data_IF_042994127716
#
_entry.id   IF_042994127716
#
_cell.length_a   1.000
_cell.length_b   1.000
_cell.length_c   1.000
_cell.angle_alpha   90.00
_cell.angle_beta   90.00
_cell.angle_gamma   90.00
#
_symmetry.space_group_name_H-M   'P 1'
#
loop_
_entity.id
_entity.type
_entity.pdbx_description
1 polymer ?
#
# COMPACT_ATOMS: atom_id res chain seq x y z
N UNK A 1 -18.83 -13.92 -19.90
CA UNK A 1 -17.92 -13.25 -21.54
C UNK A 1 -17.63 -15.01 -22.48
N UNK A 2 -17.91 -14.21 -23.78
CA UNK A 2 -17.39 -15.62 -24.20
C UNK A 2 -16.12 -15.84 -24.22
N UNK A 3 -15.71 -17.21 -24.20
CA UNK A 3 -14.28 -17.68 -24.10
C UNK A 3 -13.84 -17.51 -25.22
N UNK A 4 -12.22 -16.77 -24.49
CA UNK A 4 -11.38 -15.98 -26.08
C UNK A 4 -10.22 -17.64 -25.87
N UNK A 5 -10.04 -17.43 -28.04
CA UNK A 5 -9.06 -18.07 -28.02
C UNK A 5 -8.35 -17.39 -28.60
N UNK A 6 -6.67 -17.77 -28.38
CA UNK A 6 -5.48 -17.41 -28.63
C UNK A 6 -4.73 -18.48 -29.57
N UNK A 7 -4.30 -18.27 -30.29
CA UNK A 7 -3.34 -19.03 -31.18
C UNK A 7 -1.74 -19.01 -30.65
N UNK A 8 -0.96 -20.17 -30.15
CA UNK A 8 0.33 -19.64 -30.05
C UNK A 8 1.51 -20.37 -31.16
N UNK A 9 2.95 -20.10 -30.97
CA UNK A 9 3.59 -21.11 -31.68
C UNK A 9 5.06 -21.84 -30.69
N UNK A 10 4.66 -22.65 -30.75
CA UNK A 10 5.67 -23.57 -29.47
C UNK A 10 6.74 -24.45 -30.90
N UNK A 11 7.42 -23.96 -29.86
CA UNK A 11 8.87 -24.84 -30.35
C UNK A 11 9.50 -26.01 -29.64
N UNK A 12 9.34 -27.09 -30.36
CA UNK A 12 9.65 -28.39 -29.80
C UNK A 12 10.45 -29.31 -30.06
N UNK A 13 11.32 -29.84 -29.87
CA UNK A 13 12.57 -30.56 -30.50
C UNK A 13 13.10 -29.96 -32.02
N UNK A 14 12.67 -28.54 -32.06
CA UNK A 14 13.42 -28.08 -33.33
C UNK A 14 12.28 -27.73 -34.32
N UNK A 15 11.03 -27.99 -34.02
CA UNK A 15 9.96 -28.01 -34.59
C UNK A 15 8.91 -26.94 -34.16
N UNK A 16 8.45 -26.04 -35.06
CA UNK A 16 7.20 -25.37 -34.52
C UNK A 16 6.03 -25.66 -34.90
N UNK A 17 5.13 -25.79 -33.62
CA UNK A 17 3.59 -25.85 -33.54
C UNK A 17 2.75 -24.68 -33.62
N UNK A 18 1.47 -24.74 -34.31
CA UNK A 18 0.58 -23.74 -33.62
C UNK A 18 -0.52 -24.89 -32.86
N UNK A 19 -0.34 -24.14 -31.77
CA UNK A 19 -1.12 -24.92 -30.75
C UNK A 19 -2.77 -23.37 -30.01
N UNK A 20 -3.51 -24.30 -29.77
CA UNK A 20 -5.18 -22.68 -29.69
C UNK A 20 -4.98 -22.90 -28.00
N UNK A 21 -4.82 -21.89 -27.71
CA UNK A 21 -5.20 -21.78 -26.12
C UNK A 21 -6.26 -20.91 -25.72
N UNK A 22 -7.15 -21.38 -24.55
CA UNK A 22 -8.26 -21.16 -24.66
C UNK A 22 -8.83 -20.09 -23.24
N UNK A 23 -8.54 -19.15 -23.09
CA UNK A 23 -8.55 -18.18 -21.70
C UNK A 23 -10.13 -17.91 -21.11
N UNK A 24 -10.28 -17.20 -20.05
CA UNK A 24 -11.23 -16.33 -19.49
C UNK A 24 -11.13 -15.52 -18.69
N UNK A 25 -10.62 -14.36 -18.95
CA UNK A 25 -10.02 -13.44 -17.70
C UNK A 25 -11.43 -13.34 -16.73
N UNK A 26 -11.54 -13.50 -15.47
CA UNK A 26 -12.46 -14.11 -14.48
C UNK A 26 -12.47 -12.41 -14.01
N UNK A 27 -11.56 -12.21 -13.67
CA UNK A 27 -11.26 -10.53 -13.11
C UNK A 27 -10.54 -9.71 -13.13
N UNK A 28 -10.39 -8.24 -13.62
CA UNK A 28 -9.48 -7.67 -13.97
C UNK A 28 -8.95 -6.71 -12.95
N UNK A 29 -7.63 -6.97 -12.64
CA UNK A 29 -7.18 -6.43 -11.22
C UNK A 29 -7.17 -5.14 -11.51
N UNK A 30 -5.50 -5.14 -11.97
CA UNK A 30 -4.69 -3.99 -12.01
C UNK A 30 -3.93 -3.92 -13.67
N UNK A 31 -3.90 -2.75 -14.23
CA UNK A 31 -3.18 -2.60 -15.51
C UNK A 31 -1.64 -2.05 -14.10
N UNK A 32 -0.34 -2.52 -14.69
CA UNK A 32 0.92 -2.73 -14.18
C UNK A 32 1.69 -1.27 -15.28
N UNK A 33 1.37 -1.54 -16.14
CA UNK A 33 1.72 -0.69 -17.10
C UNK A 33 1.21 -0.76 -18.62
N UNK A 34 1.71 0.83 -19.40
CA UNK A 34 0.73 0.76 -20.26
C UNK A 34 1.84 0.88 -21.55
N UNK A 35 1.73 0.71 -22.54
CA UNK A 35 3.12 1.09 -23.50
C UNK A 35 2.65 1.68 -24.73
N UNK A 36 3.22 2.46 -25.39
CA UNK A 36 2.66 3.38 -26.37
C UNK A 36 2.11 2.63 -27.47
N UNK A 37 2.53 1.50 -28.04
CA UNK A 37 2.19 0.72 -28.69
C UNK A 37 0.75 -0.22 -28.42
N UNK A 38 -0.18 0.43 -27.40
CA UNK A 38 -1.33 -0.22 -26.82
C UNK A 38 -1.31 -1.21 -26.31
N UNK A 39 -0.12 -1.64 -25.90
CA UNK A 39 0.16 -2.88 -25.15
C UNK A 39 -0.23 -2.94 -23.39
N UNK A 40 -0.83 -3.16 -22.91
CA UNK A 40 -1.15 -3.24 -21.09
C UNK A 40 -0.41 -4.47 -20.76
N UNK A 41 0.58 -4.10 -19.69
CA UNK A 41 0.71 -5.27 -18.68
C UNK A 41 -0.16 -5.32 -17.44
N UNK A 42 -0.75 -6.56 -17.30
CA UNK A 42 -1.82 -6.70 -16.59
C UNK A 42 -1.37 -7.78 -15.50
N UNK A 43 -2.28 -7.32 -14.31
CA UNK A 43 -2.30 -8.30 -13.36
C UNK A 43 -4.49 -8.56 -13.33
N UNK A 44 -4.40 -9.80 -13.78
CA UNK A 44 -5.43 -10.54 -14.30
C UNK A 44 -6.02 -12.20 -12.88
N UNK A 45 -7.19 -12.16 -13.23
CA UNK A 45 -7.94 -13.78 -12.29
C UNK A 45 -8.28 -14.20 -14.07
N UNK A 46 -7.57 -15.48 -14.15
CA UNK A 46 -8.04 -15.62 -15.76
C UNK A 46 -7.69 -17.36 -15.69
N UNK A 47 -8.68 -18.39 -15.90
CA UNK A 47 -9.07 -19.32 -16.72
C UNK A 47 -8.22 -19.77 -17.84
N UNK A 48 -7.12 -20.68 -17.70
CA UNK A 48 -6.71 -20.91 -18.93
C UNK A 48 -7.30 -22.80 -19.19
N UNK A 49 -7.74 -23.25 -20.10
CA UNK A 49 -8.49 -24.31 -20.95
C UNK A 49 -9.26 -24.67 -19.81
N UNK A 50 -10.43 -23.99 -19.31
CA UNK A 50 -11.30 -24.33 -18.63
C UNK A 50 -10.82 -24.97 -16.98
N UNK A 51 -9.24 -24.92 -17.01
CA UNK A 51 -9.21 -24.99 -15.65
C UNK A 51 -9.59 -23.68 -14.11
N UNK A 52 -9.58 -24.01 -13.41
CA UNK A 52 -9.65 -23.22 -12.20
C UNK A 52 -8.54 -22.10 -11.88
N UNK A 53 -9.20 -21.16 -12.09
CA UNK A 53 -8.71 -19.77 -11.99
C UNK A 53 -7.54 -19.34 -11.62
N UNK A 54 -6.87 -18.62 -11.77
CA UNK A 54 -5.14 -18.21 -11.29
C UNK A 54 -5.04 -16.94 -11.38
N UNK A 55 -3.63 -16.58 -10.70
CA UNK A 55 -3.61 -14.99 -10.33
C UNK A 55 -2.54 -15.06 -12.22
N UNK A 56 -2.74 -14.02 -12.72
CA UNK A 56 -1.47 -13.86 -14.10
C UNK A 56 -1.64 -12.48 -14.30
N UNK A 57 0.34 -12.26 -14.78
CA UNK A 57 0.48 -11.26 -14.94
C UNK A 57 1.32 -10.95 -15.99
N UNK A 58 0.93 -10.49 -17.05
CA UNK A 58 1.25 -10.80 -18.82
C UNK A 58 1.07 -9.09 -19.25
N UNK A 59 1.39 -8.92 -20.70
CA UNK A 59 1.09 -8.15 -21.39
C UNK A 59 0.28 -8.68 -22.43
N UNK A 60 -1.00 -7.73 -22.53
CA UNK A 60 -2.13 -7.89 -23.51
C UNK A 60 -2.01 -6.70 -24.73
N UNK A 61 -2.22 -7.23 -26.18
CA UNK A 61 -2.98 -5.52 -26.80
C UNK A 61 -4.29 -5.57 -26.50
N UNK A 62 -4.47 -4.19 -26.72
CA UNK A 62 -5.37 -3.41 -26.71
C UNK A 62 -7.42 -4.25 -26.77
N UNK A 63 -7.09 -5.14 -27.82
CA UNK A 63 -8.43 -6.21 -27.88
C UNK A 63 -8.36 -7.70 -27.76
N UNK A 64 -7.27 -7.57 -26.27
CA UNK A 64 -7.43 -9.15 -25.62
C UNK A 64 -7.05 -10.57 -26.85
N UNK A 65 -6.79 -9.96 -28.06
CA UNK A 65 -6.43 -11.28 -29.07
C UNK A 65 -4.71 -11.51 -29.02
N UNK A 66 -4.08 -10.92 -28.79
CA UNK A 66 -3.12 -11.36 -28.34
C UNK A 66 -2.38 -11.25 -27.17
N UNK A 67 -1.33 -12.05 -26.85
CA UNK A 67 -0.74 -11.67 -25.33
C UNK A 67 0.80 -11.83 -25.42
N UNK A 68 1.36 -11.55 -24.55
CA UNK A 68 3.00 -11.20 -24.10
C UNK A 68 3.13 -12.79 -23.39
N UNK A 69 4.78 -12.38 -22.98
CA UNK A 69 5.07 -12.78 -21.91
C UNK A 69 4.83 -12.85 -21.21
N UNK A 70 4.38 -13.61 -19.72
CA UNK A 70 3.77 -13.86 -18.41
C UNK A 70 4.11 -14.58 -17.57
N UNK A 71 3.39 -14.40 -16.10
CA UNK A 71 3.83 -15.57 -15.27
C UNK A 71 1.87 -16.03 -14.74
N UNK A 72 2.04 -17.28 -14.76
CA UNK A 72 0.90 -17.74 -14.11
C UNK A 72 1.02 -17.82 -12.37
N UNK A 73 0.09 -17.41 -11.51
CA UNK A 73 0.57 -17.55 -10.27
C UNK A 73 -0.69 -18.21 -9.51
N UNK A 74 -0.63 -18.90 -8.71
CA UNK A 74 -1.31 -19.91 -7.76
C UNK A 74 -1.28 -18.87 -6.64
N UNK A 75 -2.70 -19.09 -5.82
CA UNK A 75 -3.05 -17.83 -4.82
C UNK A 75 -1.96 -17.83 -3.81
N UNK A 76 -1.03 -18.86 -3.17
CA UNK A 76 0.09 -19.11 -2.45
C UNK A 76 0.82 -18.48 -3.17
N UNK A 77 1.42 -19.13 -4.23
CA UNK A 77 2.47 -17.76 -5.21
C UNK A 77 2.22 -16.34 -5.07
N UNK A 78 0.83 -16.02 -5.22
CA UNK A 78 0.06 -14.81 -5.07
C UNK A 78 0.41 -13.60 -4.09
N UNK A 79 -0.09 -14.33 -2.83
CA UNK A 79 -0.19 -13.84 -1.51
C UNK A 79 1.90 -13.96 -0.89
N UNK A 80 2.27 -15.07 -1.80
CA UNK A 80 4.18 -14.45 -0.94
C UNK A 80 4.67 -13.77 -1.85
N UNK A 81 4.09 -13.64 -3.22
CA UNK A 81 4.99 -12.36 -4.06
C UNK A 81 4.18 -11.28 -3.33
N UNK A 82 3.27 -10.89 -2.65
CA UNK A 82 2.79 -9.77 -1.83
C UNK A 82 3.61 -9.49 -0.35
N UNK A 83 3.57 -10.63 -0.16
CA UNK A 83 4.25 -10.36 1.65
C UNK A 83 5.93 -9.90 0.97
N UNK A 84 6.25 -10.38 -0.24
CA UNK A 84 7.93 -10.08 -0.54
C UNK A 84 7.96 -8.63 -0.85
N UNK A 85 7.18 -8.22 -2.16
CA UNK A 85 6.64 -7.27 -2.37
C UNK A 85 6.52 -5.86 -1.04
N UNK A 86 5.62 -6.00 -0.31
CA UNK A 86 5.39 -5.55 0.87
C UNK A 86 6.39 -4.84 1.68
N UNK A 87 7.10 -6.50 1.99
CA UNK A 87 8.47 -6.04 2.54
C UNK A 87 9.41 -5.72 2.01
N UNK A 88 9.82 -5.43 0.70
CA UNK A 88 10.56 -4.63 0.01
C UNK A 88 10.61 -3.14 -0.13
N UNK A 89 8.85 -2.68 -0.11
CA UNK A 89 8.64 -1.20 -0.42
C UNK A 89 8.35 -1.02 1.39
N UNK A 90 8.21 -1.74 2.23
CA UNK A 90 8.29 -1.27 3.56
C UNK A 90 9.51 -0.99 4.16
N UNK A 91 10.19 -1.92 3.77
CA UNK A 91 11.65 -1.75 4.03
C UNK A 91 12.93 -0.77 3.51
N UNK A 92 12.35 -0.36 2.05
CA UNK A 92 12.95 0.68 1.94
C UNK A 92 12.26 1.76 1.60
N UNK A 93 11.43 2.29 2.08
CA UNK A 93 10.74 3.11 3.05
C UNK A 93 11.60 3.45 3.77
N UNK A 94 12.18 4.85 4.01
CA UNK A 94 13.87 5.02 4.93
C UNK A 94 13.78 4.38 6.25
N UNK A 95 14.68 3.42 6.10
CA UNK A 95 15.08 2.68 7.21
C UNK A 95 16.60 3.29 7.51
N UNK A 96 16.85 3.78 6.57
CA UNK A 96 18.33 4.47 6.86
C UNK A 96 18.35 5.37 5.32
N UNK A 97 17.69 6.44 5.35
CA UNK A 97 17.98 7.86 5.25
C UNK A 97 18.33 8.41 6.55
N UNK A 98 19.91 8.91 6.78
CA UNK A 98 20.06 9.47 7.18
C UNK A 98 19.26 11.40 6.56
N UNK A 99 17.92 10.90 6.91
CA UNK A 99 17.73 12.18 6.98
C UNK A 99 18.23 12.94 8.01
N UNK A 100 19.26 14.33 6.93
CA UNK A 100 19.99 15.62 7.92
C UNK A 100 18.79 15.82 8.71
N UNK A 101 18.53 15.87 10.20
CA UNK A 101 18.04 16.47 11.36
C UNK A 101 17.47 17.59 10.46
N UNK A 102 15.85 16.93 10.61
CA UNK A 102 15.24 17.91 11.23
C UNK A 102 14.01 18.79 9.94
N UNK A 103 13.64 17.72 8.53
CA UNK A 103 12.15 18.59 8.02
C UNK A 103 10.57 17.18 8.29
N UNK A 104 10.45 17.33 9.56
CA UNK A 104 9.26 16.37 9.88
C UNK A 104 8.52 17.68 9.40
N UNK A 105 8.62 18.85 9.32
CA UNK A 105 7.92 19.81 8.90
C UNK A 105 7.19 19.18 7.03
N UNK A 106 8.31 19.28 6.51
CA UNK A 106 7.83 18.74 5.41
C UNK A 106 7.47 16.86 5.11
N UNK A 107 7.58 16.94 6.07
CA UNK A 107 6.21 15.12 5.77
C UNK A 107 5.37 15.60 6.27
N UNK A 108 5.15 15.81 7.11
CA UNK A 108 3.61 16.61 7.77
C UNK A 108 2.54 17.34 6.68
N UNK A 109 3.60 18.32 5.72
CA UNK A 109 2.72 19.06 4.42
C UNK A 109 2.41 17.92 3.54
N UNK A 110 3.33 17.20 3.07
CA UNK A 110 3.15 16.05 1.66
C UNK A 110 1.83 14.75 2.76
N UNK A 111 1.72 14.84 3.93
CA UNK A 111 0.59 14.13 4.42
C UNK A 111 -0.59 14.62 4.45
N UNK A 112 -0.90 16.27 4.37
CA UNK A 112 -1.50 17.20 4.44
C UNK A 112 -2.08 17.39 3.06
N UNK A 113 -1.46 17.16 2.05
CA UNK A 113 -1.55 17.33 0.48
C UNK A 113 -2.11 15.69 -0.05
N UNK A 114 -1.36 15.23 0.47
CA UNK A 114 -1.92 13.77 -0.17
C UNK A 114 -2.99 12.79 0.79
N UNK A 115 -3.50 13.34 1.99
CA UNK A 115 -4.23 12.48 2.97
C UNK A 115 -4.53 14.11 3.87
N UNK A 116 -5.26 14.50 3.64
CA UNK A 116 -5.68 15.51 4.57
C UNK A 116 -6.66 15.21 5.48
N UNK A 117 -7.25 14.46 5.53
CA UNK A 117 -8.35 13.56 6.29
C UNK A 117 -7.36 12.71 7.42
N UNK A 118 -6.59 12.56 7.26
CA UNK A 118 -5.67 11.65 8.51
C UNK A 118 -4.82 12.60 9.03
N UNK A 119 -4.32 13.83 8.79
CA UNK A 119 -3.79 14.83 9.61
C UNK A 119 -4.94 15.56 10.21
N UNK A 120 -6.02 15.88 9.63
CA UNK A 120 -7.24 16.30 10.65
C UNK A 120 -7.53 15.40 11.86
N UNK A 121 -7.72 14.14 11.68
CA UNK A 121 -7.75 13.30 12.71
C UNK A 121 -6.91 12.87 13.80
N UNK A 122 -5.63 13.36 13.04
CA UNK A 122 -4.44 13.90 14.26
C UNK A 122 -4.75 14.91 14.73
N UNK A 123 -4.98 15.53 14.40
CA UNK A 123 -4.96 17.28 14.66
C UNK A 123 -6.20 17.45 16.26
N UNK A 124 -7.25 16.69 15.50
CA UNK A 124 -8.50 16.66 16.31
C UNK A 124 -8.07 15.68 17.93
N UNK A 125 -7.29 14.53 17.89
CA UNK A 125 -6.79 13.70 18.63
C UNK A 125 -5.65 14.37 19.89
N UNK A 126 -4.70 15.39 18.82
CA UNK A 126 -3.95 16.12 19.74
C UNK A 126 -4.11 17.43 20.35
N UNK A 127 -5.27 17.95 19.72
CA UNK A 127 -6.01 18.99 20.42
C UNK A 127 -6.89 18.59 21.54
N UNK A 128 -7.44 17.27 21.41
CA UNK A 128 -8.24 16.94 22.88
C UNK A 128 -6.97 16.77 23.97
N UNK A 129 -6.00 16.12 23.94
CA UNK A 129 -4.79 16.29 24.42
C UNK A 129 -4.08 17.22 25.21
N UNK A 130 -4.46 18.30 24.10
CA UNK A 130 -3.78 19.77 24.78
C UNK A 130 -5.00 20.16 25.92
N UNK A 131 -6.28 20.04 25.55
CA UNK A 131 -7.55 20.61 26.33
C UNK A 131 -7.54 19.85 27.83
N UNK A 132 -6.92 18.40 27.81
CA UNK A 132 -6.77 17.41 28.93
C UNK A 132 -5.42 18.39 29.96
N UNK A 133 -4.50 19.53 28.59
CA UNK A 133 -2.96 19.61 29.50
C UNK A 133 -2.16 18.37 29.44
N UNK A 134 -2.10 17.39 28.42
CA UNK A 134 -1.03 16.43 28.45
C UNK A 134 0.18 16.80 28.01
N UNK A 135 1.51 16.67 28.34
CA UNK A 135 2.69 16.97 27.80
C UNK A 135 2.89 16.15 26.64
N UNK A 136 3.59 16.35 25.70
CA UNK A 136 4.20 16.34 24.54
C UNK A 136 4.31 14.63 24.88
N UNK A 137 5.54 13.97 25.91
CA UNK A 137 5.90 12.27 26.08
C UNK A 137 4.38 11.84 26.60
N UNK A 138 3.46 11.92 27.24
CA UNK A 138 2.12 11.54 27.25
C UNK A 138 1.35 11.38 26.21
N UNK A 139 1.43 12.22 25.10
CA UNK A 139 0.58 12.22 23.63
C UNK A 139 1.78 11.68 23.26
N UNK A 140 2.47 11.00 22.82
CA UNK A 140 3.22 9.99 22.27
C UNK A 140 3.37 8.78 22.83
N UNK A 141 3.24 8.60 24.08
CA UNK A 141 2.61 7.29 24.82
C UNK A 141 1.30 6.76 24.63
N UNK A 142 0.42 7.36 24.28
CA UNK A 142 -1.03 7.13 23.98
C UNK A 142 -1.24 7.09 22.65
N UNK A 143 -0.66 7.83 21.41
CA UNK A 143 -0.51 7.52 20.15
C UNK A 143 0.18 6.21 19.90
N UNK A 144 1.18 5.77 20.76
CA UNK A 144 2.13 4.60 20.39
C UNK A 144 1.13 3.46 20.96
N UNK A 145 -0.12 3.82 21.69
CA UNK A 145 -0.73 3.11 22.53
C UNK A 145 -0.09 2.02 23.50
N UNK A 146 0.62 2.91 24.81
CA UNK A 146 1.68 2.46 25.82
C UNK A 146 0.78 3.65 26.78
N UNK A 147 0.41 2.88 27.75
CA UNK A 147 -0.58 3.48 28.78
C UNK A 147 -1.55 3.56 28.46
N UNK A 148 -2.75 3.05 28.79
CA UNK A 148 -4.15 4.14 29.19
C UNK A 148 -4.69 4.05 30.29
N UNK A 149 -5.38 5.21 30.64
CA UNK A 149 -6.12 5.09 32.11
C UNK A 149 -7.61 4.93 31.47
N UNK A 150 -8.47 4.58 32.66
CA UNK A 150 -9.81 4.18 32.48
C UNK A 150 -10.97 5.70 31.56
N UNK A 151 -10.27 6.91 32.27
CA UNK A 151 -10.53 8.03 31.73
C UNK A 151 -10.59 8.26 30.44
N UNK A 152 -9.09 7.79 29.77
CA UNK A 152 -8.90 7.68 28.07
C UNK A 152 -9.38 6.81 27.23
N UNK A 153 -10.58 6.15 27.44
CA UNK A 153 -10.66 4.93 26.49
C UNK A 153 -12.11 4.77 25.66
N UNK A 154 -12.28 6.60 25.50
CA UNK A 154 -12.62 7.52 24.50
C UNK A 154 -11.86 7.61 23.55
N UNK A 155 -10.74 7.96 23.62
CA UNK A 155 -9.60 8.62 23.35
C UNK A 155 -8.61 7.66 22.27
N UNK A 156 -8.90 6.14 23.40
CA UNK A 156 -7.73 5.14 23.12
C UNK A 156 -8.71 4.48 21.50
N UNK A 157 -10.08 4.24 21.66
CA UNK A 157 -10.71 4.12 20.85
C UNK A 157 -10.97 4.85 18.98
N UNK A 158 -10.76 6.16 19.45
CA UNK A 158 -10.78 7.00 18.51
C UNK A 158 -9.05 6.95 18.02
N UNK A 159 -7.97 6.53 18.10
CA UNK A 159 -6.45 6.38 17.86
C UNK A 159 -6.82 4.95 17.05
N UNK A 160 -7.81 3.92 17.76
CA UNK A 160 -7.55 2.42 17.10
C UNK A 160 -8.60 2.76 15.97
N UNK A 161 -9.71 3.75 16.10
CA UNK A 161 -9.98 3.50 14.49
C UNK A 161 -9.52 4.44 13.47
N UNK A 162 -8.64 5.30 13.72
CA UNK A 162 -7.67 6.06 12.95
C UNK A 162 -6.69 5.09 12.38
N UNK A 163 -5.80 4.37 13.45
CA UNK A 163 -4.71 3.11 13.21
C UNK A 163 -5.32 2.20 12.17
N UNK A 164 -6.79 1.88 12.26
CA UNK A 164 -7.55 1.06 11.10
C UNK A 164 -7.81 1.30 9.63
N UNK A 165 -7.95 2.82 9.85
CA UNK A 165 -8.53 3.35 8.80
C UNK A 165 -7.16 3.65 7.59
N UNK A 166 -5.88 4.57 8.81
CA UNK A 166 -4.73 4.47 7.79
C UNK A 166 -3.83 3.56 8.64
N UNK A 167 -3.55 2.71 8.23
CA UNK A 167 -2.54 1.69 8.66
C UNK A 167 -1.11 2.07 8.35
N UNK A 168 -0.91 2.59 7.00
CA UNK A 168 0.53 3.08 6.54
C UNK A 168 1.06 4.37 7.11
N UNK A 169 -0.22 5.40 6.94
CA UNK A 169 0.22 7.19 7.79
C UNK A 169 0.26 7.01 9.59
N UNK A 170 -0.18 5.48 9.90
CA UNK A 170 0.05 6.14 11.28
C UNK A 170 1.22 5.20 12.11
N UNK A 171 1.52 3.90 11.05
CA UNK A 171 2.66 3.53 11.32
C UNK A 171 4.02 4.52 11.35
N UNK A 172 4.33 5.45 10.05
CA UNK A 172 5.15 6.42 9.78
C UNK A 172 4.62 7.40 11.25
N UNK A 173 3.46 8.04 11.30
CA UNK A 173 3.30 8.92 12.16
C UNK A 173 4.25 8.48 13.81
N UNK A 174 3.99 7.07 13.78
CA UNK A 174 4.56 6.26 15.11
C UNK A 174 6.33 6.27 14.94
N UNK A 175 6.62 5.86 13.99
CA UNK A 175 8.29 6.18 13.54
C UNK A 175 9.00 6.99 14.05
N UNK A 176 8.19 8.17 13.71
CA UNK A 176 8.52 9.71 13.78
C UNK A 176 8.14 10.13 14.75
N UNK A 177 7.19 10.03 15.31
CA UNK A 177 7.52 10.39 16.94
C UNK A 177 8.44 9.89 18.13
N UNK A 178 8.56 8.53 17.54
CA UNK A 178 9.36 7.71 18.44
C UNK A 178 11.26 8.06 18.30
N UNK A 179 11.05 8.74 17.34
CA UNK A 179 12.86 9.22 17.36
C UNK A 179 12.76 10.52 17.85
N UNK A 180 12.16 11.19 17.68
CA UNK A 180 12.30 12.69 17.93
C UNK A 180 12.62 12.97 19.23
N UNK A 181 13.25 14.18 19.73
CA UNK A 181 13.46 14.37 21.34
C UNK A 181 12.33 15.27 21.35
N UNK A 182 11.86 15.52 23.09
CA UNK A 182 10.99 15.92 23.76
C UNK A 182 10.35 17.52 22.94
N UNK A 183 11.70 18.52 22.92
CA UNK A 183 11.03 19.25 22.11
C UNK A 183 11.53 19.39 20.74
N UNK A 184 11.29 19.15 20.12
CA UNK A 184 11.06 18.62 18.70
C UNK A 184 9.65 17.82 18.43
N UNK A 185 9.33 17.11 19.36
CA UNK A 185 8.03 15.99 19.15
C UNK A 185 6.96 17.29 19.39
N UNK A 186 7.43 18.13 20.70
CA UNK A 186 6.39 19.15 20.77
C UNK A 186 6.09 20.18 19.87
N UNK A 187 7.38 20.56 19.00
CA UNK A 187 7.20 21.62 17.51
C UNK A 187 6.44 20.75 17.00
N UNK A 188 6.02 19.40 16.66
CA UNK A 188 6.12 18.73 15.52
C UNK A 188 3.97 19.11 15.73
N UNK A 189 3.84 18.87 17.10
CA UNK A 189 2.43 18.25 17.33
C UNK A 189 1.71 19.90 17.38
N UNK A 190 2.49 21.10 17.50
CA UNK A 190 2.20 22.18 17.33
C UNK A 190 2.10 22.65 16.30
N UNK A 191 2.87 21.96 14.80
CA UNK A 191 2.40 22.23 13.41
C UNK A 191 1.37 21.84 12.86
N UNK A 192 1.24 19.98 13.24
CA UNK A 192 0.19 19.43 13.06
C UNK A 192 -1.13 20.40 13.69
N UNK A 193 -1.64 20.84 14.96
CA UNK A 193 -2.18 21.81 15.27
C UNK A 193 -2.72 22.73 14.44
N UNK A 194 -1.55 23.60 13.69
CA UNK A 194 -1.80 24.57 12.96
C UNK A 194 -2.15 24.14 11.31
N UNK A 195 -2.22 22.87 11.13
CA UNK A 195 -2.89 22.63 9.35
C UNK A 195 -4.60 22.53 9.68
#
# INVERSE_FOLDING_TARGET
>A
MPLALIQVYILSRGEVFLATIQFEIKKRIATLSSSPKGWNKELNLVSWNGYPPKYDIRDWDSSYTKMGRGVTLSEGEARNLYYALKQLFEENSPKNSSVQNGDWRKRIDEWTENSPLFIQQIKNVLMFMNEKGYLAEKQRQLLMGIQSTPSEEALQYEIESIRSIYPSFYRELGILIQELGEEELGQLFLYICDR
#
